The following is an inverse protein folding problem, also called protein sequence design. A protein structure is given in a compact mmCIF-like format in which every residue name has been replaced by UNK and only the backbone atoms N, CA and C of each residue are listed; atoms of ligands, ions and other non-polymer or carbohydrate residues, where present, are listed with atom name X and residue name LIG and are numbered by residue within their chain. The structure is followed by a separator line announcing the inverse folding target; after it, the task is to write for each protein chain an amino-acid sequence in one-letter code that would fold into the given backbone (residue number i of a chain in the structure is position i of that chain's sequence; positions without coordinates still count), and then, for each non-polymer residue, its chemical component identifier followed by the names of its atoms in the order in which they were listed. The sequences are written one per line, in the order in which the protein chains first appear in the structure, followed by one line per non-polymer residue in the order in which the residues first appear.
data_IF_929757969513
#
_entry.id   IF_929757969513
#
_cell.length_a   1.000
_cell.length_b   1.000
_cell.length_c   1.000
_cell.angle_alpha   90.00
_cell.angle_beta   90.00
_cell.angle_gamma   90.00
#
_symmetry.space_group_name_H-M   'P 1'
#
loop_
_entity.id
_entity.type
_entity.pdbx_description
1 polymer ?
#
# COMPACT_ATOMS: atom_id res chain seq x y z
N UNK A 1 -7.78 -1.42 0.54
CA UNK A 1 -6.52 -0.40 1.36
C UNK A 1 -6.76 -0.78 2.87
N UNK A 2 -7.53 -0.79 3.65
CA UNK A 2 -8.09 -1.19 4.92
C UNK A 2 -7.43 -2.63 5.36
N UNK A 3 -7.78 -4.00 4.54
CA UNK A 3 -7.03 -5.00 4.48
C UNK A 3 -5.35 -5.04 5.18
N UNK A 4 -4.79 -4.53 4.53
CA UNK A 4 -2.86 -4.22 4.44
C UNK A 4 -3.36 -3.19 5.76
N UNK A 5 -3.83 -2.34 5.98
CA UNK A 5 -3.45 -1.52 7.50
C UNK A 5 -3.95 -2.45 8.24
N UNK A 6 -4.83 -3.22 8.49
CA UNK A 6 -5.58 -4.27 9.31
C UNK A 6 -4.12 -5.29 9.86
N UNK A 7 -3.58 -5.70 8.82
CA UNK A 7 -2.67 -6.53 8.95
C UNK A 7 -1.23 -5.68 9.64
N UNK A 8 -1.04 -4.86 9.34
CA UNK A 8 -0.23 -3.63 9.69
C UNK A 8 -0.14 -3.74 11.03
N UNK A 9 -1.39 -3.44 11.75
CA UNK A 9 -1.89 -3.09 13.04
C UNK A 9 -1.56 -4.60 13.92
N UNK A 10 -2.13 -5.63 13.50
CA UNK A 10 -2.24 -6.92 13.66
C UNK A 10 -0.56 -7.46 14.15
N UNK A 11 0.44 -7.53 13.29
CA UNK A 11 1.89 -7.92 13.40
C UNK A 11 2.42 -7.29 14.49
N UNK A 12 3.30 -7.37 15.17
CA UNK A 12 4.33 -6.94 16.05
C UNK A 12 5.18 -6.22 15.46
N UNK A 13 5.30 -5.13 16.21
CA UNK A 13 6.54 -4.13 15.66
C UNK A 13 7.76 -4.94 15.71
N UNK A 14 8.16 -5.00 15.11
CA UNK A 14 9.62 -5.41 14.18
C UNK A 14 9.79 -6.98 13.36
N UNK A 15 8.34 -7.53 13.58
CA UNK A 15 8.58 -8.52 12.88
C UNK A 15 8.31 -8.20 11.00
N UNK A 16 9.33 -8.97 10.83
CA UNK A 16 9.55 -9.01 8.94
C UNK A 16 8.84 -9.85 8.50
N UNK A 17 7.60 -10.28 8.07
CA UNK A 17 6.94 -11.45 7.08
C UNK A 17 7.20 -11.38 6.12
N UNK A 18 7.99 -13.11 5.61
CA UNK A 18 7.94 -13.35 4.07
C UNK A 18 6.99 -13.04 3.07
N UNK A 19 7.10 -12.11 2.01
CA UNK A 19 5.87 -12.32 1.18
C UNK A 19 4.76 -13.03 0.97
N UNK A 20 5.62 -14.35 1.25
CA UNK A 20 4.21 -15.45 0.96
C UNK A 20 3.37 -15.68 2.26
N UNK A 21 3.88 -15.38 3.76
CA UNK A 21 3.39 -15.29 4.42
C UNK A 21 1.92 -13.62 4.63
N UNK A 22 2.58 -12.68 4.36
CA UNK A 22 2.09 -11.43 4.28
C UNK A 22 0.93 -11.62 3.49
N UNK A 23 0.85 -12.04 2.05
CA UNK A 23 0.02 -12.67 1.04
C UNK A 23 -1.24 -13.18 2.08
N UNK A 24 -0.81 -14.11 2.75
CA UNK A 24 -1.87 -15.73 3.19
C UNK A 24 -2.45 -14.62 4.51
N UNK A 25 -1.71 -13.48 5.17
CA UNK A 25 -2.51 -12.73 6.09
C UNK A 25 -3.14 -11.90 5.58
N UNK A 26 -3.16 -11.40 4.50
CA UNK A 26 -4.21 -10.70 4.01
C UNK A 26 -5.01 -11.54 3.38
N UNK A 27 -5.03 -12.35 2.87
CA UNK A 27 -6.26 -13.19 2.13
C UNK A 27 -7.12 -13.25 3.10
N UNK A 28 -6.95 -14.12 4.64
CA UNK A 28 -7.25 -14.30 5.45
C UNK A 28 -8.33 -13.28 6.23
N UNK A 29 -7.73 -12.53 6.18
CA UNK A 29 -8.39 -11.05 6.95
C UNK A 29 -9.38 -10.68 6.10
N UNK A 30 -9.28 -10.59 4.48
CA UNK A 30 -10.15 -10.44 3.95
C UNK A 30 -11.50 -11.33 3.47
N UNK A 31 -10.99 -12.66 3.30
CA UNK A 31 -12.34 -13.86 3.45
C UNK A 31 -12.87 -13.49 4.66
N UNK A 32 -12.04 -13.49 5.93
CA UNK A 32 -12.77 -13.72 7.18
C UNK A 32 -14.02 -12.29 7.20
N UNK A 33 -13.43 -11.23 7.10
CA UNK A 33 -14.26 -10.03 6.84
C UNK A 33 -15.28 -10.59 6.21
N UNK A 34 -15.27 -11.12 5.08
CA UNK A 34 -16.54 -11.42 3.77
C UNK A 34 -17.19 -12.08 4.80
N UNK A 35 -17.04 -13.12 5.30
CA UNK A 35 -17.78 -14.62 5.74
C UNK A 35 -18.58 -14.08 6.88
N UNK A 36 -17.84 -13.06 8.05
CA UNK A 36 -18.72 -12.32 9.19
C UNK A 36 -19.72 -11.16 8.19
N UNK A 37 -19.61 -10.82 7.27
CA UNK A 37 -20.50 -9.76 6.96
C UNK A 37 -21.69 -10.86 6.22
N UNK A 38 -21.52 -11.78 5.53
CA UNK A 38 -22.29 -13.09 4.92
C UNK A 38 -22.76 -13.56 5.94
N UNK A 39 -22.73 -13.88 6.82
CA UNK A 39 -23.31 -14.96 8.10
C UNK A 39 -24.12 -13.94 8.84
N UNK A 40 -23.80 -12.52 9.29
CA UNK A 40 -24.55 -11.70 9.65
C UNK A 40 -26.22 -11.17 8.86
N UNK A 41 -26.00 -11.58 7.41
CA UNK A 41 -27.16 -11.47 6.69
C UNK A 41 -28.03 -12.33 6.36
N UNK A 42 -27.49 -13.27 6.58
CA UNK A 42 -28.25 -14.66 7.04
C UNK A 42 -29.34 -14.95 7.42
N UNK A 43 -29.31 -14.55 8.97
CA UNK A 43 -30.53 -14.43 9.67
C UNK A 43 -31.51 -13.74 9.60
N UNK A 44 -31.89 -13.02 8.98
CA UNK A 44 -33.04 -12.14 8.79
C UNK A 44 -34.17 -13.30 8.18
N UNK A 45 -33.94 -14.48 8.18
CA UNK A 45 -35.17 -15.42 7.25
C UNK A 45 -35.05 -17.18 7.88
N UNK A 46 -34.92 -16.93 9.33
CA UNK A 46 -35.12 -18.74 9.78
C UNK A 46 -35.55 -18.45 11.67
N UNK A 47 -36.03 -18.36 12.23
CA UNK A 47 -36.53 -18.71 13.40
C UNK A 47 -36.55 -20.22 13.63
N UNK A 48 -35.72 -20.67 14.43
CA UNK A 48 -35.95 -21.75 15.32
C UNK A 48 -35.14 -21.93 16.40
N UNK A 49 -35.21 -22.02 17.80
CA UNK A 49 -35.31 -22.99 18.91
C UNK A 49 -34.08 -23.72 19.19
N UNK A 50 -33.02 -23.92 19.93
CA UNK A 50 -32.35 -24.62 20.83
C UNK A 50 -31.39 -24.32 21.71
N UNK A 51 -31.94 -24.80 23.03
CA UNK A 51 -31.19 -24.84 24.07
C UNK A 51 -30.08 -25.19 24.48
N UNK A 52 -28.88 -25.10 24.95
CA UNK A 52 -27.75 -25.81 25.42
C UNK A 52 -26.21 -25.19 25.79
N UNK A 53 -25.94 -25.63 26.98
CA UNK A 53 -25.38 -24.90 28.04
C UNK A 53 -23.93 -25.25 27.83
N UNK A 54 -22.27 -24.45 27.78
CA UNK A 54 -21.64 -24.59 29.07
C UNK A 54 -20.08 -25.08 28.31
N UNK A 55 -19.09 -24.04 29.54
CA UNK A 55 -17.88 -24.40 29.28
C UNK A 55 -16.41 -24.76 28.69
N UNK A 56 -16.01 -23.52 28.34
CA UNK A 56 -14.52 -23.57 28.64
C UNK A 56 -13.61 -24.56 28.45
N UNK A 57 -12.94 -24.00 27.07
CA UNK A 57 -10.82 -24.17 27.54
C UNK A 57 -9.98 -23.47 26.88
N UNK A 58 -9.48 -22.92 27.81
CA UNK A 58 -8.10 -21.89 27.72
C UNK A 58 -7.63 -22.79 26.57
N UNK A 59 -6.88 -22.06 25.38
CA UNK A 59 -6.01 -22.25 24.63
C UNK A 59 -5.34 -20.80 24.33
N UNK A 60 -4.29 -21.02 24.46
CA UNK A 60 -3.64 -19.73 24.46
C UNK A 60 -2.79 -19.73 22.65
N UNK A 61 -3.46 -18.89 22.00
CA UNK A 61 -2.42 -18.61 20.49
C UNK A 61 -1.26 -18.40 20.76
N UNK A 62 0.02 -19.29 19.64
CA UNK A 62 1.45 -18.84 19.53
C UNK A 62 1.42 -17.50 18.98
N UNK A 63 2.13 -16.74 19.86
CA UNK A 63 3.29 -15.23 18.91
C UNK A 63 3.87 -15.82 18.04
N UNK A 64 4.04 -15.00 16.81
CA UNK A 64 4.67 -15.42 15.81
C UNK A 64 6.38 -15.94 16.23
N UNK A 65 6.91 -16.76 16.67
CA UNK A 65 7.75 -16.93 17.40
C UNK A 65 7.80 -18.68 18.09
N UNK A 66 6.69 -19.34 18.13
CA UNK A 66 6.66 -20.96 18.97
C UNK A 66 5.98 -21.35 18.25
N UNK A 67 7.13 -22.64 17.54
CA UNK A 67 6.68 -23.57 17.56
C UNK A 67 6.34 -25.16 18.67
N UNK A 68 5.05 -25.62 18.39
CA UNK A 68 4.90 -26.90 19.06
C UNK A 68 4.56 -27.89 17.87
N UNK A 69 5.51 -28.35 17.67
CA UNK A 69 5.39 -30.38 17.03
C UNK A 69 4.27 -30.37 17.98
N UNK A 70 3.86 -31.69 17.02
CA UNK A 70 2.25 -32.14 17.29
C UNK A 70 2.08 -33.27 15.93
N UNK A 71 3.19 -33.93 15.78
CA UNK A 71 2.81 -35.10 14.63
C UNK A 71 1.13 -35.72 15.01
N UNK A 72 0.41 -35.88 14.21
CA UNK A 72 -0.74 -36.41 14.49
C UNK A 72 -0.92 -37.68 13.55
N UNK A 73 -0.83 -38.65 12.69
CA UNK A 73 -0.64 -39.70 11.82
C UNK A 73 -2.44 -40.32 11.63
N UNK A 74 -2.76 -40.19 10.34
CA UNK A 74 -3.81 -41.10 9.57
C UNK A 74 -4.93 -41.33 10.63
N UNK A 75 -6.10 -41.26 9.43
CA UNK A 75 -6.82 -42.35 9.02
C UNK A 75 -8.07 -41.33 8.02
N UNK A 76 -8.47 -42.17 7.11
CA UNK A 76 -9.74 -41.55 6.24
C UNK A 76 -11.38 -42.26 7.40
N UNK A 77 -12.00 -41.14 7.29
CA UNK A 77 -13.72 -41.66 6.99
C UNK A 77 -14.29 -40.42 7.15
N UNK A 78 -15.27 -40.73 6.15
CA UNK A 78 -16.74 -40.17 5.41
C UNK A 78 -17.33 -39.65 7.09
N UNK A 79 -17.44 -38.23 6.28
CA UNK A 79 -18.58 -37.70 7.74
C UNK A 79 -19.07 -36.23 7.34
N UNK A 80 -19.73 -35.80 6.87
CA UNK A 80 -20.19 -34.62 6.62
C UNK A 80 -20.87 -34.16 7.90
N UNK A 81 -19.57 -33.37 8.66
CA UNK A 81 -20.08 -32.97 10.21
C UNK A 81 -20.30 -31.11 9.27
N UNK A 82 -21.34 -31.22 9.49
CA UNK A 82 -21.90 -29.62 9.46
C UNK A 82 -21.50 -28.81 11.01
N UNK A 83 -20.27 -28.46 10.88
CA UNK A 83 -20.33 -27.49 11.49
C UNK A 83 -21.11 -26.48 12.39
N UNK A 84 -21.83 -26.82 13.32
CA UNK A 84 -22.98 -25.88 13.67
C UNK A 84 -21.91 -24.45 13.65
N UNK A 85 -22.29 -23.30 13.23
CA UNK A 85 -21.75 -21.63 13.13
C UNK A 85 -22.48 -21.32 14.41
N UNK A 86 -21.61 -20.55 15.11
CA UNK A 86 -22.22 -20.20 16.64
C UNK A 86 -22.29 -18.72 15.59
N UNK A 87 -23.90 -18.53 15.80
CA UNK A 87 -24.24 -17.34 15.12
C UNK A 87 -23.79 -16.27 15.93
N UNK A 88 -23.42 -15.28 14.35
CA UNK A 88 -22.69 -13.84 15.13
C UNK A 88 -24.11 -13.18 15.50
N UNK A 89 -23.94 -12.78 16.65
CA UNK A 89 -25.34 -11.52 17.22
C UNK A 89 -25.07 -10.10 16.58
N UNK A 90 -25.93 -9.63 16.57
CA UNK A 90 -26.46 -8.31 15.95
C UNK A 90 -25.14 -7.27 16.48
N UNK A 91 -25.11 -7.30 17.71
CA UNK A 91 -24.19 -6.61 18.36
C UNK A 91 -22.57 -7.26 17.80
N UNK A 92 -22.13 -8.01 17.54
CA UNK A 92 -20.88 -8.90 16.80
C UNK A 92 -20.87 -7.78 15.95
N UNK A 93 -21.35 -8.10 14.59
CA UNK A 93 -21.69 -7.11 13.14
C UNK A 93 -21.48 -5.63 13.43
N UNK A 94 -21.88 -5.01 14.55
CA UNK A 94 -22.09 -3.34 15.05
C UNK A 94 -20.57 -3.21 15.66
N UNK A 95 -20.14 -3.91 16.42
CA UNK A 95 -18.61 -3.90 16.54
C UNK A 95 -17.19 -4.04 15.73
N UNK A 96 -17.38 -4.70 15.14
CA UNK A 96 -16.79 -4.95 13.67
C UNK A 96 -16.55 -3.38 12.65
N UNK A 97 -17.96 -3.38 12.38
CA UNK A 97 -18.65 -1.69 11.83
C UNK A 97 -17.69 -1.18 12.49
N UNK A 98 -18.25 -0.91 13.71
CA UNK A 98 -16.97 0.79 14.89
C UNK A 98 -15.90 0.78 14.30
N UNK A 99 -15.09 -1.16 14.61
CA UNK A 99 -14.07 -0.84 14.25
C UNK A 99 -13.25 -0.47 12.62
N UNK A 100 -14.01 -0.97 12.27
CA UNK A 100 -14.13 -0.07 10.55
C UNK A 100 -13.76 1.06 10.28
N UNK A 101 -15.11 1.86 10.83
CA UNK A 101 -15.06 3.31 11.02
C UNK A 101 -13.82 3.86 11.57
N UNK A 102 -12.97 3.22 12.97
CA UNK A 102 -12.14 3.87 13.56
C UNK A 102 -11.08 3.88 12.92
N UNK A 103 -10.80 2.39 12.18
CA UNK A 103 -9.70 2.64 11.37
C UNK A 103 -9.46 3.28 9.88
N UNK A 104 -11.17 3.83 9.22
CA UNK A 104 -11.12 4.19 8.47
C UNK A 104 -10.74 6.24 8.63
N UNK A 105 -11.32 6.37 9.74
CA UNK A 105 -10.80 7.74 10.63
C UNK A 105 -9.70 8.01 11.20
N UNK A 106 -8.75 6.32 11.26
CA UNK A 106 -7.57 7.19 11.84
C UNK A 106 -6.71 7.09 10.27
N UNK A 107 -7.00 6.41 9.20
CA UNK A 107 -6.47 6.31 8.28
C UNK A 107 -6.73 7.72 7.50
N UNK A 108 -7.89 8.23 7.89
CA UNK A 108 -8.21 9.77 7.13
C UNK A 108 -7.03 10.71 8.21
N UNK A 109 -6.93 10.25 8.88
CA UNK A 109 -6.10 11.41 9.81
C UNK A 109 -5.04 11.61 9.35
N UNK A 110 -4.17 10.23 9.01
CA UNK A 110 -2.79 9.81 8.61
C UNK A 110 -2.63 10.90 7.15
N UNK A 111 -3.88 10.27 6.59
CA UNK A 111 -3.79 10.92 5.76
C UNK A 111 -3.56 12.49 5.29
N UNK A 112 -4.36 13.12 6.16
CA UNK A 112 -4.50 14.53 6.18
C UNK A 112 -3.19 15.28 7.18
N UNK A 113 -2.43 14.34 7.65
CA UNK A 113 -1.54 14.76 8.72
C UNK A 113 -0.05 14.40 7.23
N UNK A 114 -0.26 13.69 5.96
CA UNK A 114 0.96 13.38 5.10
C UNK A 114 1.69 12.32 5.67
N UNK A 115 1.36 11.40 6.73
CA UNK A 115 1.87 10.83 7.92
C UNK A 115 1.81 9.36 7.39
N UNK A 116 2.51 8.77 7.12
CA UNK A 116 2.94 6.99 6.63
C UNK A 116 2.63 6.60 8.03
N UNK A 117 2.12 5.28 7.88
CA UNK A 117 1.99 4.20 9.27
C UNK A 117 3.12 4.07 10.01
N UNK A 118 4.19 3.97 9.63
CA UNK A 118 5.40 3.74 9.95
C UNK A 118 6.43 4.90 10.87
N UNK A 119 5.87 6.13 10.33
CA UNK A 119 6.24 7.35 10.81
C UNK A 119 5.98 7.77 12.10
N UNK A 120 4.46 7.46 12.41
CA UNK A 120 4.05 7.42 13.51
C UNK A 120 4.62 7.14 14.85
N UNK A 121 5.53 5.87 14.81
CA UNK A 121 6.51 5.77 16.03
C UNK A 121 8.28 6.62 16.17
N UNK A 122 7.95 7.48 15.48
CA UNK A 122 9.31 8.09 15.17
C UNK A 122 8.74 9.62 15.02
N UNK A 123 7.55 9.93 15.46
CA UNK A 123 7.02 11.09 15.68
C UNK A 123 7.85 12.00 17.10
N UNK A 124 7.19 10.99 18.54
CA UNK A 124 7.99 11.63 19.42
C UNK A 124 9.56 12.09 18.96
N UNK A 125 10.70 12.00 18.37
CA UNK A 125 11.78 12.20 18.59
C UNK A 125 11.95 13.11 17.46
N UNK A 126 11.04 13.71 16.81
CA UNK A 126 11.44 14.56 15.56
C UNK A 126 11.20 16.07 16.30
N UNK A 127 12.96 16.45 16.48
CA UNK A 127 13.14 18.15 16.69
C UNK A 127 12.58 19.46 15.56
N UNK A 128 13.40 19.86 15.57
CA UNK A 128 12.87 21.48 14.84
C UNK A 128 14.24 21.54 14.34
N UNK A 129 15.48 21.19 15.08
CA UNK A 129 16.36 20.54 14.18
C UNK A 129 16.53 19.86 13.23
N UNK A 130 15.73 18.34 12.88
CA UNK A 130 15.45 17.60 12.25
C UNK A 130 15.21 18.23 10.97
N UNK A 131 14.22 19.08 11.03
CA UNK A 131 13.16 19.46 10.09
C UNK A 131 14.36 20.50 9.18
N UNK A 132 15.44 21.19 9.74
CA UNK A 132 16.02 22.44 9.57
C UNK A 132 17.20 21.28 8.74
N UNK A 133 17.81 19.69 9.24
CA UNK A 133 19.03 19.50 8.85
C UNK A 133 17.93 18.57 7.01
N UNK A 134 17.11 18.06 7.19
CA UNK A 134 16.34 17.45 6.05
C UNK A 134 15.96 18.43 5.03
N UNK A 135 15.93 19.70 5.35
CA UNK A 135 15.30 20.86 4.67
C UNK A 135 16.82 21.20 3.83
N UNK A 136 17.60 21.48 4.40
CA UNK A 136 19.11 22.17 3.81
C UNK A 136 19.23 20.53 3.23
N UNK A 137 19.39 19.20 3.58
CA UNK A 137 19.98 18.02 2.39
C UNK A 137 18.94 18.48 1.40
N UNK A 138 17.44 18.37 1.39
CA UNK A 138 17.10 18.45 0.17
C UNK A 138 17.32 19.45 -1.03
N UNK A 139 17.36 20.39 -0.39
CA UNK A 139 18.14 22.00 -0.98
C UNK A 139 19.09 21.65 -1.70
N UNK A 140 20.41 21.23 -0.69
CA UNK A 140 21.51 20.70 -1.57
C UNK A 140 21.62 19.87 -2.58
N UNK A 141 20.99 18.41 -2.18
CA UNK A 141 20.57 17.37 -3.24
C UNK A 141 20.04 17.95 -4.34
N UNK A 142 18.78 18.66 -4.28
CA UNK A 142 17.72 19.40 -5.50
C UNK A 142 18.56 20.09 -5.81
N UNK A 143 19.22 21.28 -5.74
CA UNK A 143 20.17 22.24 -6.37
C UNK A 143 21.36 21.65 -7.01
N UNK A 144 22.18 20.49 -6.52
CA UNK A 144 23.77 20.25 -6.60
C UNK A 144 23.06 19.08 -7.31
N UNK A 145 22.43 18.40 -7.40
CA UNK A 145 22.27 16.90 -8.26
C UNK A 145 21.04 17.23 -9.44
N UNK A 146 20.19 17.40 -8.85
CA UNK A 146 18.45 16.85 -9.09
C UNK A 146 18.31 18.32 -10.71
N UNK A 147 18.41 19.79 -10.41
CA UNK A 147 18.84 20.99 -11.21
C UNK A 147 19.19 20.73 -12.37
N UNK A 148 20.64 20.18 -12.27
CA UNK A 148 22.10 20.20 -13.30
C UNK A 148 21.24 19.37 -14.47
N UNK A 149 21.28 17.84 -13.51
CA UNK A 149 20.74 16.71 -14.38
C UNK A 149 19.48 16.61 -15.24
N UNK A 150 18.65 17.31 -14.60
CA UNK A 150 17.23 17.89 -15.66
C UNK A 150 17.50 18.72 -16.40
N UNK A 151 18.57 19.95 -16.23
CA UNK A 151 18.52 21.16 -17.04
C UNK A 151 19.60 20.34 -18.28
N UNK A 152 20.58 19.34 -18.24
CA UNK A 152 21.36 18.75 -19.20
C UNK A 152 20.09 17.79 -20.10
N UNK A 153 19.46 17.15 -19.33
CA UNK A 153 18.55 16.04 -20.13
C UNK A 153 17.23 16.45 -20.55
N UNK A 154 17.03 18.00 -20.43
CA UNK A 154 15.46 18.52 -21.32
C UNK A 154 15.37 17.96 -22.15
N UNK A 155 16.37 18.34 -23.55
CA UNK A 155 15.71 17.82 -24.62
C UNK A 155 15.21 15.94 -24.71
N UNK A 156 15.99 15.07 -24.08
CA UNK A 156 15.53 13.70 -23.75
C UNK A 156 13.93 13.77 -22.97
N UNK A 157 13.98 14.63 -22.40
CA UNK A 157 12.66 14.61 -21.90
C UNK A 157 11.62 14.79 -22.55
N UNK A 158 11.81 16.16 -23.45
CA UNK A 158 10.59 15.97 -23.98
C UNK A 158 10.49 15.29 -25.00
N UNK A 159 11.57 14.84 -26.17
CA UNK A 159 11.82 13.86 -26.87
C UNK A 159 10.81 12.63 -26.75
N UNK A 160 11.00 11.96 -25.59
CA UNK A 160 10.35 10.48 -25.20
C UNK A 160 9.22 10.94 -24.55
N UNK A 161 8.86 12.22 -23.90
CA UNK A 161 7.55 12.40 -23.59
C UNK A 161 6.73 13.00 -24.82
N UNK A 162 6.85 13.05 -25.85
CA UNK A 162 5.88 13.27 -27.01
C UNK A 162 6.21 11.99 -27.98
N UNK A 163 7.09 11.07 -28.40
CA UNK A 163 6.90 10.05 -28.90
C UNK A 163 6.01 9.22 -27.79
N UNK A 164 6.71 8.94 -26.82
CA UNK A 164 5.30 7.94 -26.10
C UNK A 164 4.07 8.52 -25.70
N UNK A 165 3.86 9.21 -25.83
CA UNK A 165 2.49 9.91 -26.17
C UNK A 165 1.75 9.69 -27.27
N UNK A 166 2.35 9.36 -28.37
CA UNK A 166 1.92 9.17 -29.76
C UNK A 166 1.41 7.61 -29.82
N UNK A 167 2.58 6.90 -29.20
CA UNK A 167 2.56 5.26 -28.75
C UNK A 167 1.32 5.18 -28.21
N UNK A 168 0.97 5.49 -27.19
CA UNK A 168 -0.15 5.76 -26.30
C UNK A 168 -1.08 5.88 -26.75
N UNK A 169 -1.57 6.37 -28.18
CA UNK A 169 -2.71 7.08 -28.49
C UNK A 169 -2.88 5.32 -29.71
N UNK A 170 -1.92 5.46 -29.92
CA UNK A 170 -2.18 4.01 -31.21
C UNK A 170 -2.45 1.93 -30.39
N UNK A 171 -1.60 2.78 -29.31
CA UNK A 171 -2.47 1.33 -28.48
C UNK A 171 -3.71 1.32 -27.85
N UNK A 172 -4.02 2.63 -27.17
CA UNK A 172 -5.52 2.81 -27.19
C UNK A 172 -6.44 2.73 -28.31
N UNK A 173 -5.87 3.21 -29.59
CA UNK A 173 -6.93 2.68 -30.37
C UNK A 173 -6.76 1.60 -31.07
N UNK A 174 -5.88 0.34 -30.86
CA UNK A 174 -6.09 -0.88 -30.97
C UNK A 174 -6.82 -1.99 -30.07
N UNK A 175 -6.76 -1.66 -29.00
CA UNK A 175 -7.63 -1.98 -28.05
C UNK A 175 -8.84 -1.63 -27.34
N UNK A 176 -9.91 -2.43 -27.87
CA UNK A 176 -11.44 -2.14 -27.50
C UNK A 176 -11.89 -1.82 -26.36
N UNK A 177 -10.83 -1.98 -24.63
CA UNK A 177 -11.16 -1.78 -23.69
C UNK A 177 -9.94 -0.73 -23.43
N UNK A 178 -11.15 0.54 -22.76
CA UNK A 178 -10.79 1.75 -22.17
C UNK A 178 -9.95 1.78 -21.27
N UNK A 179 -8.50 1.17 -21.54
CA UNK A 179 -7.21 0.75 -19.99
C UNK A 179 -7.04 2.13 -20.33
N UNK A 180 -6.51 3.28 -19.11
CA UNK A 180 -5.79 4.32 -19.17
C UNK A 180 -4.40 4.48 -19.80
N UNK A 181 -3.98 3.17 -20.52
CA UNK A 181 -2.42 2.85 -20.70
C UNK A 181 -1.53 3.78 -19.91
N UNK A 182 -1.63 4.16 -19.25
CA UNK A 182 -0.09 4.92 -18.62
C UNK A 182 0.83 3.91 -18.28
N UNK A 183 0.66 2.32 -18.01
CA UNK A 183 1.86 1.59 -17.58
C UNK A 183 2.54 1.34 -19.20
N UNK A 184 1.57 1.35 -20.06
CA UNK A 184 2.64 1.27 -22.03
C UNK A 184 3.38 2.56 -21.86
N UNK A 185 2.48 3.80 -21.46
CA UNK A 185 3.74 5.18 -21.48
C UNK A 185 4.70 4.96 -21.07
N UNK A 186 4.49 4.18 -19.99
CA UNK A 186 6.16 4.36 -18.92
C UNK A 186 7.00 3.21 -19.50
N UNK A 187 6.62 2.22 -19.77
CA UNK A 187 7.73 1.14 -20.96
C UNK A 187 8.20 1.96 -22.05
N UNK A 188 7.33 2.69 -22.53
CA UNK A 188 7.90 3.22 -23.83
C UNK A 188 8.92 4.26 -23.30
N UNK A 189 8.84 5.41 -22.38
CA UNK A 189 9.88 6.20 -22.33
C UNK A 189 10.80 5.82 -21.39
N UNK A 190 11.09 4.28 -21.01
CA UNK A 190 12.28 3.41 -20.34
C UNK A 190 13.21 3.30 -21.78
N UNK A 191 12.76 2.82 -22.91
CA UNK A 191 13.12 2.19 -24.10
C UNK A 191 13.88 3.81 -24.74
N UNK A 192 12.91 4.29 -24.94
CA UNK A 192 13.10 6.20 -26.17
C UNK A 192 14.34 6.64 -24.67
N UNK A 193 14.22 6.60 -23.49
CA UNK A 193 15.23 7.28 -22.88
C UNK A 193 16.74 6.51 -23.16
N UNK A 194 16.48 4.93 -23.11
CA UNK A 194 17.43 4.11 -23.03
C UNK A 194 18.24 4.33 -24.43
N UNK A 195 17.97 4.60 -25.61
CA UNK A 195 18.40 4.80 -26.86
C UNK A 195 18.74 6.53 -26.97
N UNK A 196 17.61 7.18 -26.67
CA UNK A 196 18.48 8.77 -26.79
C UNK A 196 19.15 9.03 -25.90
N UNK A 197 19.46 8.85 -24.83
CA UNK A 197 20.44 9.23 -23.63
C UNK A 197 21.99 8.86 -24.46
N UNK A 198 22.57 7.78 -24.90
CA UNK A 198 23.59 7.64 -25.44
C UNK A 198 23.93 8.66 -26.85
N UNK A 199 22.90 8.24 -27.86
CA UNK A 199 22.91 9.76 -28.90
C UNK A 199 22.98 10.94 -28.52
N UNK A 200 22.29 11.91 -27.39
CA UNK A 200 22.95 12.83 -26.93
C UNK A 200 24.09 13.53 -26.08
N UNK A 201 24.87 12.07 -25.90
CA UNK A 201 26.11 12.27 -25.08
C UNK A 201 27.06 12.18 -26.35
N UNK A 202 27.12 11.91 -27.66
CA UNK A 202 27.86 11.41 -28.54
C UNK A 202 27.76 13.12 -28.93
N UNK A 203 26.54 13.48 -29.25
CA UNK A 203 26.42 15.06 -30.00
C UNK A 203 26.91 15.71 -29.04
N UNK A 204 26.67 15.77 -27.76
CA UNK A 204 27.40 16.60 -26.55
C UNK A 204 29.05 16.75 -26.81
N UNK A 205 29.18 15.62 -27.11
CA UNK A 205 30.94 14.76 -26.99
C UNK A 205 31.45 15.79 -28.40
N UNK A 206 30.98 15.67 -29.69
CA UNK A 206 31.03 16.30 -31.08
C UNK A 206 31.16 17.67 -30.57
N UNK A 207 29.97 18.22 -29.97
CA UNK A 207 29.76 19.93 -30.00
C UNK A 207 31.23 20.07 -29.14
N UNK A 208 31.74 19.21 -28.32
CA UNK A 208 32.76 19.76 -27.37
C UNK A 208 34.18 19.90 -28.22
N UNK A 209 34.11 18.62 -28.95
CA UNK A 209 35.16 18.64 -29.83
C UNK A 209 35.26 19.50 -30.96
N UNK A 210 34.34 20.45 -31.28
CA UNK A 210 34.42 21.04 -31.86
C UNK A 210 34.65 22.53 -31.89
N UNK A 211 33.76 22.77 -30.79
CA UNK A 211 33.87 24.33 -30.12
C UNK A 211 35.09 24.38 -29.13
N UNK A 212 35.47 23.50 -28.69
CA UNK A 212 36.45 23.82 -27.69
C UNK A 212 37.63 23.28 -27.82
N UNK A 213 38.87 24.34 -27.80
CA UNK A 213 40.38 24.00 -28.01
C UNK A 213 41.39 23.30 -26.95
N UNK A 214 40.34 22.61 -25.94
CA UNK A 214 40.90 21.88 -25.00
C UNK A 214 41.64 20.82 -25.38
N UNK A 215 42.41 20.17 -24.60
CA UNK A 215 43.38 18.79 -25.14
C UNK A 215 42.58 17.67 -24.98
N UNK A 216 42.39 17.34 -26.11
CA UNK A 216 41.83 15.99 -26.67
C UNK A 216 41.81 15.07 -25.28
N UNK A 217 42.85 14.63 -24.16
CA UNK A 217 42.21 13.98 -23.13
C UNK A 217 41.31 14.36 -22.27
N UNK A 218 41.43 16.35 -21.82
CA UNK A 218 40.58 16.45 -21.47
C UNK A 218 38.76 16.39 -21.36
N UNK A 219 38.92 16.30 -22.74
CA UNK A 219 37.56 15.84 -23.32
C UNK A 219 36.88 14.60 -23.29
N UNK A 220 37.88 13.49 -23.67
CA UNK A 220 37.71 12.40 -23.19
C UNK A 220 37.61 11.61 -22.06
N UNK A 221 38.29 12.64 -21.06
CA UNK A 221 38.18 12.54 -19.48
C UNK A 221 36.67 13.03 -19.34
N UNK A 222 36.11 14.38 -19.73
CA UNK A 222 34.54 14.52 -19.34
C UNK A 222 33.38 13.74 -20.22
N UNK A 223 34.19 13.26 -21.23
CA UNK A 223 32.89 12.04 -21.61
C UNK A 223 33.03 10.97 -21.01
N UNK A 224 33.63 10.60 -20.71
CA UNK A 224 34.07 9.65 -19.60
C UNK A 224 33.21 9.63 -18.40
N UNK A 225 33.45 11.03 -17.67
CA UNK A 225 32.53 11.08 -16.63
C UNK A 225 31.26 11.20 -16.78
N UNK A 226 30.97 12.09 -17.59
CA UNK A 226 29.64 12.27 -18.28
C UNK A 226 28.43 11.44 -17.56
N UNK A 227 28.63 10.08 -17.72
CA UNK A 227 27.51 9.46 -17.33
C UNK A 227 27.81 9.02 -16.10
N UNK A 228 28.61 8.75 -15.46
CA UNK A 228 28.75 8.57 -13.90
C UNK A 228 28.27 9.82 -13.20
N UNK A 229 28.43 10.99 -13.38
CA UNK A 229 27.50 12.26 -12.97
C UNK A 229 25.91 12.23 -12.98
N UNK A 230 25.32 11.79 -14.43
CA UNK A 230 24.45 11.59 -15.10
C UNK A 230 23.74 10.58 -13.52
N UNK A 231 24.53 9.13 -13.66
CA UNK A 231 24.05 8.03 -12.83
C UNK A 231 23.80 9.28 -11.21
N UNK A 232 24.59 9.48 -11.09
CA UNK A 232 24.78 10.56 -9.79
C UNK A 232 23.51 10.98 -9.19
N UNK A 233 23.54 12.03 -10.20
CA UNK A 233 22.31 13.27 -10.20
C UNK A 233 20.75 12.35 -10.53
N UNK A 234 20.68 11.63 -11.36
CA UNK A 234 19.42 10.12 -10.86
C UNK A 234 19.40 9.92 -9.44
N UNK A 235 20.36 8.56 -8.84
CA UNK A 235 20.38 9.20 -7.62
C UNK A 235 20.20 10.00 -6.74
N UNK A 236 20.78 11.34 -6.68
CA UNK A 236 20.14 11.89 -6.20
C UNK A 236 18.26 12.71 -6.35
N UNK A 237 18.08 12.48 -7.56
CA UNK A 237 16.12 12.77 -7.37
C UNK A 237 15.65 11.60 -6.70
N UNK A 238 16.36 10.79 -6.69
CA UNK A 238 15.41 9.57 -6.23
C UNK A 238 15.35 9.97 -5.09
N UNK A 239 16.31 10.38 -4.27
CA UNK A 239 16.60 10.81 -2.93
C UNK A 239 15.97 11.72 -2.25
N UNK A 240 15.55 12.88 -3.38
CA UNK A 240 15.54 14.14 -3.27
C UNK A 240 13.28 14.10 -3.50
N UNK A 241 13.20 12.97 -4.27
CA UNK A 241 11.81 12.53 -4.01
C UNK A 241 11.04 12.09 -2.58
N UNK A 242 11.99 11.40 -2.07
CA UNK A 242 11.57 10.83 -0.76
C UNK A 242 11.95 11.62 0.15
N UNK A 243 13.12 12.28 0.08
CA UNK A 243 13.16 13.40 0.82
C UNK A 243 12.11 14.29 1.17
N UNK A 244 11.64 14.96 0.04
CA UNK A 244 10.27 16.11 0.04
C UNK A 244 9.51 15.30 1.01
N UNK A 245 8.80 14.12 0.52
CA UNK A 245 7.93 13.36 0.92
C UNK A 245 7.57 13.41 2.47
N UNK A 246 8.99 13.28 2.91
CA UNK A 246 9.34 13.09 4.63
C UNK A 246 9.15 14.22 5.38
N UNK A 247 9.47 15.45 3.99
CA UNK A 247 9.54 16.78 5.05
C UNK A 247 8.25 17.47 5.28
N UNK A 248 7.26 16.92 4.81
CA UNK A 248 5.51 17.64 4.43
C UNK A 248 5.24 16.78 5.98
N UNK A 249 5.06 15.97 6.62
CA UNK A 249 4.53 15.69 7.65
C UNK A 249 5.25 16.40 8.87
N UNK A 250 6.50 16.68 8.76
CA UNK A 250 7.52 17.69 9.82
C UNK A 250 6.98 18.94 9.81
N UNK A 251 6.68 19.48 7.88
CA UNK A 251 6.28 20.80 8.27
C UNK A 251 5.03 20.97 8.84
N UNK A 252 3.86 19.99 9.13
CA UNK A 252 2.57 20.06 9.34
C UNK A 252 2.65 19.99 10.94
N UNK A 253 4.10 19.32 11.54
CA UNK A 253 4.46 19.95 13.01
C UNK A 253 4.40 21.04 13.28
N UNK A 254 4.84 21.93 12.40
CA UNK A 254 4.82 23.87 13.25
C UNK A 254 3.48 24.23 13.45
N UNK A 255 2.21 23.89 12.77
CA UNK A 255 0.86 24.11 13.07
C UNK A 255 0.79 23.48 14.47
N UNK A 256 0.25 24.25 15.64
CA UNK A 256 0.05 24.21 17.09
C UNK A 256 -1.53 23.31 17.28
N UNK A 257 -2.15 23.23 15.86
CA UNK A 257 -3.47 22.64 15.88
C UNK A 257 -3.33 20.79 15.68
N UNK A 258 -2.23 20.88 14.49
CA UNK A 258 -1.78 19.41 13.97
C UNK A 258 -0.60 18.47 14.89
N UNK A 259 -0.01 19.56 15.48
CA UNK A 259 0.84 19.18 16.90
C UNK A 259 0.53 17.96 17.61
N UNK A 260 -0.84 18.67 18.43
CA UNK A 260 -1.83 17.91 19.20
C UNK A 260 -2.31 16.66 18.89
N UNK A 261 -3.08 16.29 17.54
CA UNK A 261 -3.23 16.10 16.99
C UNK A 261 -2.07 14.49 16.30
N UNK A 262 -0.80 15.10 15.99
CA UNK A 262 0.05 14.15 15.84
C UNK A 262 0.86 13.60 17.11
N UNK A 263 0.56 13.87 17.95
CA UNK A 263 1.39 13.93 19.44
C UNK A 263 0.09 12.52 20.11
N UNK A 264 -1.05 12.66 19.46
CA UNK A 264 -2.33 11.39 19.76
C UNK A 264 -2.33 10.18 19.06
N UNK A 265 -1.54 10.41 17.92
CA UNK A 265 -1.48 9.34 16.81
C UNK A 265 -1.22 8.18 17.56
N UNK A 266 0.36 8.27 18.38
CA UNK A 266 1.28 6.88 19.11
C UNK A 266 -0.26 6.10 19.69
N UNK A 267 -0.61 6.85 20.82
CA UNK A 267 -2.19 6.56 21.57
C UNK A 267 -2.78 5.84 21.15
N UNK A 268 -3.43 6.45 20.40
CA UNK A 268 -4.84 5.58 19.17
C UNK A 268 -4.30 4.65 18.37
N UNK A 269 -2.86 4.60 17.99
CA UNK A 269 -2.42 3.55 16.92
C UNK A 269 -2.42 2.13 17.82
N UNK A 270 -1.79 2.48 19.72
CA UNK A 270 -1.74 1.84 20.25
C UNK A 270 -3.21 0.82 21.02
N UNK A 271 -4.35 1.92 21.07
CA UNK A 271 -5.44 1.84 20.95
C UNK A 271 -6.51 0.81 20.43
N UNK A 272 -6.35 1.15 19.00
CA UNK A 272 -6.77 0.63 17.76
C UNK A 272 -6.02 -0.67 17.25
N UNK A 273 -4.65 -0.71 18.25
CA UNK A 273 -3.88 -2.48 17.83
C UNK A 273 -4.68 -2.83 18.80
N UNK A 274 -4.72 -2.78 20.17
CA UNK A 274 -5.66 -3.66 21.59
C UNK A 274 -7.02 -4.32 20.84
N UNK A 275 -7.90 -2.95 20.60
CA UNK A 275 -9.10 -3.43 20.15
C UNK A 275 -9.26 -4.54 18.83
N UNK A 276 -8.01 -4.28 17.83
CA UNK A 276 -8.22 -5.33 16.86
C UNK A 276 -7.88 -6.51 17.01
N UNK A 277 -6.70 -6.60 18.20
CA UNK A 277 -6.42 -8.05 18.71
C UNK A 277 -7.23 -8.52 19.92
N UNK A 278 -8.00 -7.82 19.80
CA UNK A 278 -9.28 -8.28 21.20
C UNK A 278 -10.22 -8.90 20.01
N UNK A 279 -10.66 -8.23 18.96
CA UNK A 279 -11.54 -8.62 17.94
C UNK A 279 -11.20 -9.93 17.55
N UNK A 280 -10.09 -9.81 17.36
CA UNK A 280 -9.41 -11.26 16.55
C UNK A 280 -9.20 -12.16 17.29
N UNK A 281 -8.97 -12.52 18.55
CA UNK A 281 -9.18 -13.27 19.98
C UNK A 281 -10.72 -13.48 19.90
N UNK A 282 -11.65 -12.70 19.55
CA UNK A 282 -13.68 -12.78 20.33
C UNK A 282 -13.51 -13.54 18.65
N UNK A 283 -13.37 -13.09 17.22
CA UNK A 283 -14.10 -13.79 15.92
C UNK A 283 -13.35 -14.24 15.47
N UNK A 284 -11.70 -14.71 15.60
CA UNK A 284 -10.86 -15.89 14.80
C UNK A 284 -11.28 -17.18 15.14
N UNK A 285 -11.93 -17.72 16.74
CA UNK A 285 -12.41 -19.06 16.28
C UNK A 285 -13.21 -19.16 15.95
N UNK A 286 -14.61 -18.11 15.46
CA UNK A 286 -15.71 -18.19 14.46
C UNK A 286 -15.21 -18.42 13.39
N UNK A 287 -14.31 -18.41 12.87
CA UNK A 287 -13.81 -18.48 11.24
C UNK A 287 -13.33 -20.16 11.18
N UNK A 288 -13.30 -20.63 12.21
CA UNK A 288 -13.12 -22.29 12.06
C UNK A 288 -11.81 -22.51 11.38
N UNK A 289 -11.90 -22.67 10.29
CA UNK A 289 -10.48 -23.82 9.43
C UNK A 289 -10.30 -22.31 9.21
N UNK A 290 -10.28 -21.28 8.92
CA UNK A 290 -9.48 -20.42 8.29
C UNK A 290 -8.65 -19.67 9.43
N UNK A 291 -8.93 -19.86 10.45
CA UNK A 291 -8.18 -19.23 11.84
C UNK A 291 -7.09 -20.38 12.09
N UNK A 292 -7.54 -21.80 11.93
CA UNK A 292 -6.67 -22.80 12.66
C UNK A 292 -5.64 -23.37 11.57
N UNK A 293 -5.90 -23.70 10.52
CA UNK A 293 -5.30 -24.36 9.56
C UNK A 293 -4.26 -23.15 8.98
N UNK A 294 -2.93 -24.22 8.90
CA UNK A 294 -1.33 -23.48 8.97
C UNK A 294 -1.32 -23.76 7.63
N UNK A 295 -1.84 -23.89 6.73
CA UNK A 295 -2.17 -24.03 4.88
C UNK A 295 -3.30 -23.99 4.46
N UNK A 296 -4.24 -23.03 4.01
CA UNK A 296 -4.73 -23.10 3.11
C UNK A 296 -4.84 -23.19 2.22
N UNK A 297 -5.94 -23.46 1.19
CA UNK A 297 -6.32 -23.55 0.04
C UNK A 297 -7.37 -22.45 -1.11
N UNK A 298 -6.47 -21.30 -1.16
CA UNK A 298 -6.71 -20.24 -1.03
C UNK A 298 -7.53 -20.11 -2.77
N UNK A 299 -7.50 -21.54 -3.59
CA UNK A 299 -8.25 -21.35 -4.93
C UNK A 299 -9.52 -21.62 -4.63
N UNK A 300 -9.99 -22.72 -3.74
CA UNK A 300 -11.00 -23.33 -3.53
C UNK A 300 -11.47 -22.16 -2.57
N UNK A 301 -11.06 -21.59 -1.40
CA UNK A 301 -11.69 -20.64 -0.77
C UNK A 301 -12.02 -19.18 -1.43
N UNK A 302 -11.30 -18.81 -2.46
CA UNK A 302 -11.55 -17.47 -2.96
C UNK A 302 -12.70 -18.17 -4.28
N UNK A 303 -12.46 -19.14 -4.59
CA UNK A 303 -14.07 -19.54 -5.62
C UNK A 303 -15.59 -19.32 -4.84
N UNK A 304 -15.06 -20.06 -3.75
CA UNK A 304 -16.40 -20.41 -2.69
C UNK A 304 -17.00 -18.61 -2.36
N UNK A 305 -16.42 -18.57 -2.24
CA UNK A 305 -16.49 -16.76 -1.77
C UNK A 305 -17.06 -15.78 -3.27
N UNK A 306 -16.36 -15.87 -3.72
CA UNK A 306 -16.09 -15.16 -5.38
C UNK A 306 -17.77 -15.85 -5.70
N UNK A 307 -18.11 -17.09 -5.61
CA UNK A 307 -19.13 -17.69 -6.33
C UNK A 307 -20.14 -17.38 -5.71
N UNK A 308 -20.60 -16.61 -4.31
CA UNK A 308 -21.33 -15.70 -3.40
C UNK A 308 -22.20 -14.48 -4.22
N UNK A 309 -23.23 -14.53 -4.56
CA UNK A 309 -23.98 -13.54 -4.94
C UNK A 309 -23.60 -12.04 -4.41
N UNK A 310 -23.11 -12.19 -2.94
CA UNK A 310 -23.57 -11.23 -2.25
C UNK A 310 -21.52 -10.24 -2.63
N UNK A 311 -20.60 -10.92 -2.78
CA UNK A 311 -19.21 -10.23 -3.35
C UNK A 311 -19.14 -9.99 -4.34
N UNK A 312 -20.04 -10.26 -6.10
CA UNK A 312 -20.61 -9.57 -6.57
C UNK A 312 -20.78 -8.02 -6.43
N UNK A 313 -21.94 -8.14 -5.97
CA UNK A 313 -22.75 -7.00 -5.30
C UNK A 313 -22.24 -6.14 -4.83
N UNK A 314 -20.92 -6.48 -3.41
CA UNK A 314 -19.83 -5.64 -2.85
C UNK A 314 -18.95 -5.12 -4.10
N UNK A 315 -18.36 -5.53 -4.78
CA UNK A 315 -17.82 -5.62 -5.55
C UNK A 315 -18.52 -4.06 -6.91
N UNK A 316 -19.92 -4.63 -6.91
CA UNK A 316 -21.02 -3.26 -7.53
C UNK A 316 -20.85 -2.29 -6.48
N UNK A 317 -21.09 -1.87 -5.82
CA UNK A 317 -21.21 -1.07 -4.52
C UNK A 317 -20.04 -0.07 -4.54
N UNK A 318 -18.90 -1.18 -4.44
CA UNK A 318 -17.39 -0.49 -4.32
C UNK A 318 -16.70 0.14 -5.99
N UNK A 319 -17.42 -0.48 -7.18
CA UNK A 319 -17.70 0.07 -8.29
C UNK A 319 -18.03 1.69 -8.09
N UNK A 320 -19.36 1.50 -7.75
CA UNK A 320 -20.45 2.55 -7.24
C UNK A 320 -19.96 3.87 -6.82
N UNK A 321 -19.54 3.48 -5.41
CA UNK A 321 -18.71 4.45 -4.66
C UNK A 321 -17.51 5.08 -5.12
N UNK A 322 -16.76 4.34 -6.16
CA UNK A 322 -15.20 4.95 -6.63
C UNK A 322 -15.94 6.11 -7.79
N UNK A 323 -16.98 5.17 -8.24
CA UNK A 323 -17.34 6.34 -9.38
C UNK A 323 -17.86 7.39 -9.34
N UNK A 324 -18.67 7.77 -8.19
CA UNK A 324 -19.78 8.64 -7.30
C UNK A 324 -18.23 9.45 -6.81
N UNK A 325 -17.57 9.32 -6.05
CA UNK A 325 -16.16 9.39 -5.68
C UNK A 325 -15.53 10.76 -6.83
N UNK A 326 -15.14 9.64 -7.91
CA UNK A 326 -14.24 10.15 -8.97
C UNK A 326 -15.53 11.75 -9.86
N UNK A 327 -16.98 11.35 -9.79
CA UNK A 327 -17.61 12.00 -9.99
C UNK A 327 -17.72 13.76 -9.40
N UNK A 328 -17.77 13.35 -8.13
CA UNK A 328 -18.26 14.44 -6.91
C UNK A 328 -16.58 15.35 -7.10
N UNK A 329 -15.27 14.56 -7.09
CA UNK A 329 -14.41 15.28 -7.31
C UNK A 329 -14.27 16.15 -8.86
N UNK A 330 -14.83 15.73 -9.64
CA UNK A 330 -14.59 15.96 -11.11
C UNK A 330 -15.60 17.61 -11.07
N UNK A 331 -17.22 17.02 -10.38
CA UNK A 331 -17.56 18.32 -10.16
C UNK A 331 -17.30 19.74 -9.68
N UNK A 332 -16.69 19.19 -8.34
CA UNK A 332 -15.59 20.53 -7.22
C UNK A 332 -14.61 20.88 -8.84
N UNK A 333 -13.93 20.56 -9.13
CA UNK A 333 -13.42 20.86 -10.49
C UNK A 333 -13.13 22.09 -11.27
N UNK A 334 -14.97 22.04 -11.51
CA UNK A 334 -15.65 22.42 -12.58
C UNK A 334 -16.47 24.08 -11.78
N UNK A 335 -16.48 23.92 -10.77
CA UNK A 335 -17.15 24.93 -9.58
C UNK A 335 -16.24 26.08 -9.20
N UNK A 336 -14.74 25.75 -9.03
CA UNK A 336 -13.84 26.50 -8.73
C UNK A 336 -13.11 27.54 -10.08
#
# INVERSE_FOLDING_TARGET
QQVYMVRRLYVSDGLRLNPGQAMDLNRRFAVGLFRLLQGGLGDQGSSSSGAGSEEALVAACPAPGDTPTRERSKSNLEGEDEQPQPNLTPEDIQHIQLLRSELEAYMSSLKRLGLRDHQVRQIGWWSMMDLVGRLMYLIITMALGCIPQVMFNVPVWFITSWVAAREQQKSLKASSVKLKGYDVVMSYKIIYVLAVVPFLYLIYGALLCFYSRWRSLTILLVLATLPFFSFLGMKASEQGVRAYTDIVPLFMRLLPSTRLEQDALPARRAALQRRLQAAVKLFGPKLGDLYWQKEVNWSKEMHASLSSAAFSDLLAASKGASSEGVSAKLRRRTTS
#
